data_IF_709459271997
#
_entry.id   IF_709459271997
#
_cell.length_a   1.000
_cell.length_b   1.000
_cell.length_c   1.000
_cell.angle_alpha   90.00
_cell.angle_beta   90.00
_cell.angle_gamma   90.00
#
_symmetry.space_group_name_H-M   'P 1'
#
loop_
_entity.id
_entity.type
_entity.pdbx_description
1 polymer ?
#
# COMPACT_ATOMS: atom_id res chain seq x y z
N UNK A 1 -8.08 5.14 12.02
CA UNK A 1 -8.92 3.99 12.18
C UNK A 1 -9.91 3.96 11.55
N UNK A 2 -10.54 2.96 10.54
CA UNK A 2 -12.12 3.23 10.09
C UNK A 2 -12.91 2.13 10.75
N UNK A 3 -13.86 2.20 11.29
CA UNK A 3 -14.95 1.21 11.79
C UNK A 3 -16.09 0.94 10.98
N UNK A 4 -16.39 -0.45 10.72
CA UNK A 4 -17.93 -0.53 10.37
C UNK A 4 -18.73 -1.48 10.82
N UNK A 5 -19.93 -1.03 10.95
CA UNK A 5 -20.42 -2.55 11.86
C UNK A 5 -20.85 -3.99 10.76
N UNK A 6 -21.70 -4.50 11.26
CA UNK A 6 -22.33 -5.79 10.43
C UNK A 6 -23.47 -6.36 11.42
N UNK A 7 -24.26 -6.57 10.93
CA UNK A 7 -25.72 -7.03 12.09
C UNK A 7 -26.61 -7.22 11.05
N UNK A 8 -27.65 -8.34 11.69
CA UNK A 8 -29.19 -8.70 10.96
C UNK A 8 -29.93 -8.04 11.43
N UNK A 9 -30.57 -7.26 9.88
CA UNK A 9 -32.48 -6.69 10.91
C UNK A 9 -33.31 -7.26 11.26
N UNK A 10 -34.50 -6.88 11.74
CA UNK A 10 -36.04 -7.82 12.20
C UNK A 10 -36.32 -8.12 10.84
N UNK A 11 -35.99 -7.91 9.56
CA UNK A 11 -36.36 -8.73 8.32
C UNK A 11 -35.20 -10.10 8.01
N UNK A 12 -34.36 -10.24 8.59
CA UNK A 12 -33.15 -11.16 8.26
C UNK A 12 -32.05 -10.70 7.52
N UNK A 13 -32.09 -9.10 6.66
CA UNK A 13 -31.18 -8.46 5.97
C UNK A 13 -29.63 -7.91 6.67
N UNK A 14 -28.67 -8.52 6.12
CA UNK A 14 -27.34 -8.68 6.60
C UNK A 14 -26.94 -6.68 6.32
N UNK A 15 -26.74 -5.99 7.10
CA UNK A 15 -26.39 -5.12 6.85
C UNK A 15 -24.70 -4.57 7.32
N UNK A 16 -24.36 -3.48 6.59
CA UNK A 16 -23.00 -3.25 6.60
C UNK A 16 -22.18 -1.62 6.88
N UNK A 17 -22.70 -0.69 7.92
CA UNK A 17 -22.71 0.85 8.22
C UNK A 17 -21.49 0.51 8.21
N UNK A 18 -20.69 2.01 7.74
CA UNK A 18 -19.31 2.76 8.00
C UNK A 18 -19.74 3.50 9.00
N UNK A 19 -19.45 3.35 10.14
CA UNK A 19 -20.15 4.59 11.46
C UNK A 19 -19.08 5.19 11.76
N UNK A 20 -17.68 5.39 11.15
CA UNK A 20 -16.62 6.50 11.20
C UNK A 20 -15.40 6.05 10.76
N UNK A 21 -14.80 6.97 11.09
CA UNK A 21 -12.99 7.32 10.89
C UNK A 21 -12.36 8.13 12.30
N UNK A 22 -11.78 7.25 12.70
CA UNK A 22 -11.59 7.92 14.37
C UNK A 22 -9.62 8.29 13.79
N UNK A 23 -9.45 9.52 14.05
CA UNK A 23 -7.79 9.65 14.25
C UNK A 23 -7.69 9.05 15.48
N UNK A 24 -6.21 7.94 15.44
CA UNK A 24 -5.78 7.87 16.85
C UNK A 24 -4.63 8.15 16.76
N UNK A 25 -3.86 8.91 17.98
CA UNK A 25 -2.57 9.36 18.23
C UNK A 25 -1.50 8.06 17.94
N UNK A 26 -1.61 7.24 18.53
CA UNK A 26 -0.99 6.20 18.52
C UNK A 26 -1.77 4.69 17.74
N UNK A 27 -0.99 3.76 17.47
CA UNK A 27 -1.83 2.23 16.56
C UNK A 27 -1.42 0.74 18.48
N UNK A 28 -1.38 1.56 19.30
CA UNK A 28 -1.34 0.43 20.54
C UNK A 28 -3.13 -0.15 21.02
N UNK A 29 -3.19 -1.49 21.15
CA UNK A 29 -4.04 -2.32 21.36
C UNK A 29 -5.10 -1.40 22.53
N UNK A 30 -4.63 -1.00 23.61
CA UNK A 30 -5.42 -0.01 24.10
C UNK A 30 -5.69 1.17 23.80
N UNK A 31 -5.42 2.51 23.25
CA UNK A 31 -5.97 3.20 22.44
C UNK A 31 -6.53 2.92 21.14
N UNK A 32 -6.77 1.95 20.57
CA UNK A 32 -7.43 1.67 19.44
C UNK A 32 -8.84 0.88 20.28
N UNK A 33 -8.87 0.51 21.44
CA UNK A 33 -9.84 -0.18 22.13
C UNK A 33 -10.98 1.24 22.22
N UNK A 34 -9.91 2.21 23.02
CA UNK A 34 -10.66 3.02 23.83
C UNK A 34 -11.79 4.03 22.64
N UNK A 35 -10.84 3.87 21.32
CA UNK A 35 -11.09 4.82 20.09
C UNK A 35 -12.57 4.04 19.68
N UNK A 36 -12.31 2.64 19.46
CA UNK A 36 -13.66 1.82 19.52
C UNK A 36 -15.04 2.20 20.53
N UNK A 37 -14.29 1.96 21.50
CA UNK A 37 -15.54 2.26 22.67
C UNK A 37 -16.30 3.23 22.59
N UNK A 38 -15.36 4.05 22.37
CA UNK A 38 -15.57 6.08 22.74
C UNK A 38 -16.88 6.26 21.01
N UNK A 39 -16.16 5.48 19.68
CA UNK A 39 -16.92 5.73 19.04
C UNK A 39 -18.14 5.21 18.80
N UNK A 40 -18.52 3.37 19.33
CA UNK A 40 -19.90 3.14 19.33
C UNK A 40 -20.36 3.31 20.24
N UNK A 41 -19.81 4.57 22.03
CA UNK A 41 -20.48 4.84 22.93
C UNK A 41 -21.36 6.53 22.03
N UNK A 42 -20.73 6.96 20.86
CA UNK A 42 -21.02 8.59 20.02
C UNK A 42 -22.53 7.46 19.29
N UNK A 43 -22.81 6.14 19.56
CA UNK A 43 -23.39 6.26 17.74
C UNK A 43 -24.57 5.42 19.16
N UNK A 44 -24.33 5.50 20.49
CA UNK A 44 -25.21 4.91 21.64
C UNK A 44 -25.34 3.30 21.60
N UNK A 45 -24.24 2.82 21.06
CA UNK A 45 -24.14 1.61 20.71
C UNK A 45 -23.10 0.47 22.00
N UNK A 46 -23.65 -0.33 22.41
CA UNK A 46 -23.57 -1.16 23.98
C UNK A 46 -22.24 -1.81 23.50
N UNK A 47 -21.06 -1.80 24.08
CA UNK A 47 -20.05 -2.89 23.61
C UNK A 47 -20.78 -4.29 23.64
N UNK A 48 -21.11 -4.32 24.94
CA UNK A 48 -21.76 -5.68 25.13
C UNK A 48 -22.60 -6.65 24.47
N UNK A 49 -23.36 -5.78 23.11
CA UNK A 49 -23.91 -6.39 22.12
C UNK A 49 -23.27 -6.78 20.86
N UNK A 50 -21.13 -6.43 21.31
CA UNK A 50 -20.62 -7.10 20.19
C UNK A 50 -20.49 -8.15 20.09
N UNK A 51 -21.09 -9.17 18.82
CA UNK A 51 -21.04 -10.76 19.18
C UNK A 51 -20.05 -11.31 18.46
N UNK A 52 -18.99 -10.15 17.19
CA UNK A 52 -18.22 -10.40 16.69
C UNK A 52 -17.36 -9.32 16.45
N UNK A 53 -15.49 -9.60 16.14
CA UNK A 53 -14.51 -8.71 15.97
C UNK A 53 -13.69 -8.93 14.51
N UNK A 54 -13.66 -8.37 13.67
CA UNK A 54 -12.75 -8.78 12.29
C UNK A 54 -11.61 -7.39 12.13
N UNK A 55 -10.72 -7.87 12.06
CA UNK A 55 -9.44 -7.18 11.81
C UNK A 55 -8.16 -8.30 11.26
N UNK A 56 -7.16 -7.02 11.18
CA UNK A 56 -6.03 -7.94 10.30
C UNK A 56 -5.00 -9.18 11.69
N UNK A 57 -3.96 -9.39 10.94
CA UNK A 57 -3.29 -9.97 12.23
C UNK A 57 -2.14 -9.47 12.77
N UNK A 58 -2.13 -8.19 12.70
CA UNK A 58 -0.99 -7.29 13.40
C UNK A 58 -1.16 -7.37 14.63
N UNK A 59 0.42 -7.91 15.48
CA UNK A 59 0.73 -8.02 16.75
C UNK A 59 -0.72 -7.30 17.94
N UNK A 60 -0.36 -6.19 17.79
CA UNK A 60 -1.45 -5.31 18.35
C UNK A 60 -2.75 -5.28 18.07
N UNK A 61 -3.30 -6.60 17.31
CA UNK A 61 -4.60 -6.47 17.25
C UNK A 61 -4.93 -8.33 17.20
N UNK A 62 -4.14 -9.06 17.05
CA UNK A 62 -4.30 -10.50 17.12
C UNK A 62 -3.81 -10.84 18.41
N UNK A 63 -2.81 -9.91 19.43
CA UNK A 63 -2.16 -10.29 20.47
C UNK A 63 -3.20 -11.21 21.24
N UNK A 64 -2.32 -12.37 22.03
CA UNK A 64 -3.44 -12.88 22.60
C UNK A 64 -3.87 -12.01 24.25
N UNK A 65 -2.45 -11.27 24.70
CA UNK A 65 -2.57 -10.93 26.04
C UNK A 65 -2.75 -9.62 25.59
N UNK A 66 -1.91 -8.28 24.78
CA UNK A 66 -2.24 -6.87 25.11
C UNK A 66 -2.49 -6.76 23.77
N UNK A 67 -3.13 -8.17 22.53
CA UNK A 67 -3.70 -7.59 21.43
C UNK A 67 -5.42 -6.89 21.14
N UNK A 68 -6.13 -5.88 21.05
CA UNK A 68 -6.81 -5.63 20.61
C UNK A 68 -8.33 -6.58 20.57
N UNK A 69 -7.87 -7.85 20.28
CA UNK A 69 -8.71 -8.94 20.65
C UNK A 69 -8.87 -9.29 22.00
N UNK A 70 -7.90 -9.88 22.34
CA UNK A 70 -7.75 -9.89 24.19
C UNK A 70 -8.21 -8.73 24.64
N UNK A 71 -8.09 -7.68 24.58
CA UNK A 71 -8.71 -6.65 25.26
C UNK A 71 -10.02 -6.26 25.24
N UNK A 72 -10.77 -6.64 23.67
CA UNK A 72 -11.96 -6.33 23.22
C UNK A 72 -13.01 -7.68 23.99
N UNK A 73 -12.42 -9.18 23.88
CA UNK A 73 -12.71 -10.27 25.14
C UNK A 73 -13.17 -9.87 26.32
N UNK A 74 -11.93 -9.02 26.74
CA UNK A 74 -12.51 -9.00 28.21
C UNK A 74 -13.90 -8.25 28.74
N UNK A 75 -14.13 -7.20 27.72
CA UNK A 75 -15.27 -6.43 27.97
C UNK A 75 -16.35 -7.20 27.41
N UNK A 76 -16.57 -8.12 26.60
CA UNK A 76 -17.37 -8.73 25.40
C UNK A 76 -16.73 -10.18 25.42
N UNK A 77 -16.83 -11.43 26.57
CA UNK A 77 -16.51 -12.47 26.46
C UNK A 77 -17.48 -13.43 25.20
N UNK A 78 -18.59 -13.13 24.90
CA UNK A 78 -18.69 -13.27 23.69
C UNK A 78 -18.41 -13.49 22.32
N UNK A 79 -17.54 -12.22 22.40
CA UNK A 79 -17.30 -11.93 20.93
C UNK A 79 -16.56 -12.83 20.58
N UNK A 80 -16.57 -12.71 19.12
CA UNK A 80 -15.86 -13.84 17.84
C UNK A 80 -14.91 -13.13 17.46
N UNK A 81 -13.66 -13.52 17.39
CA UNK A 81 -12.59 -12.86 16.65
C UNK A 81 -12.68 -13.63 15.18
N UNK A 82 -12.34 -12.92 14.33
CA UNK A 82 -12.24 -13.11 12.40
C UNK A 82 -10.92 -12.66 12.59
N UNK A 83 -9.87 -12.95 12.24
CA UNK A 83 -8.94 -12.70 11.51
C UNK A 83 -9.24 -11.98 9.93
N UNK A 84 -9.01 -11.36 9.51
CA UNK A 84 -9.11 -10.80 8.13
C UNK A 84 -8.80 -11.18 6.31
N UNK A 85 -9.54 -12.55 5.80
CA UNK A 85 -9.44 -13.46 5.09
C UNK A 85 -8.80 -12.96 4.11
N UNK A 86 -8.91 -11.73 3.69
CA UNK A 86 -8.15 -10.70 2.57
C UNK A 86 -7.10 -10.50 3.10
N UNK A 87 -6.20 -10.43 4.55
CA UNK A 87 -5.42 -10.17 4.63
C UNK A 87 -4.49 -11.52 4.75
N UNK A 88 -4.95 -12.31 5.38
CA UNK A 88 -4.64 -13.65 4.97
C UNK A 88 -4.05 -14.37 4.02
N UNK A 89 -5.09 -14.12 2.79
CA UNK A 89 -4.70 -14.12 1.42
C UNK A 89 -4.14 -13.75 0.77
N UNK A 90 -3.54 -12.07 1.16
CA UNK A 90 -2.36 -11.83 0.59
C UNK A 90 -0.96 -12.13 1.31
N UNK A 91 -1.20 -12.49 2.37
CA UNK A 91 0.21 -13.02 3.05
C UNK A 91 0.33 -14.72 2.48
N UNK A 92 -0.53 -15.41 1.91
CA UNK A 92 -0.04 -16.92 1.43
C UNK A 92 0.11 -16.38 0.16
N UNK A 93 -0.24 -15.24 -0.80
CA UNK A 93 0.16 -15.17 -2.04
C UNK A 93 1.58 -14.76 -2.17
N UNK A 94 2.03 -13.44 -0.88
CA UNK A 94 3.71 -13.25 -0.42
C UNK A 94 4.31 -14.39 -0.10
N UNK A 95 4.20 -15.38 0.43
CA UNK A 95 4.43 -16.55 1.14
C UNK A 95 4.88 -17.73 -0.43
N UNK A 96 3.98 -17.68 -1.05
CA UNK A 96 3.98 -18.35 -2.42
C UNK A 96 4.92 -17.78 -3.23
N UNK A 97 4.78 -16.44 -3.35
CA UNK A 97 5.87 -16.00 -4.55
C UNK A 97 7.05 -15.67 -3.93
N UNK A 98 7.41 -16.22 -2.87
CA UNK A 98 8.76 -15.86 -2.39
C UNK A 98 9.56 -16.88 -2.67
N UNK A 99 8.64 -18.08 -2.55
CA UNK A 99 8.87 -20.03 -3.12
C UNK A 99 9.50 -20.21 -4.14
N UNK A 100 9.02 -18.91 -5.06
CA UNK A 100 9.07 -18.83 -6.37
C UNK A 100 10.50 -18.10 -6.79
N UNK A 101 11.42 -18.61 -7.11
CA UNK A 101 12.90 -18.59 -7.41
C UNK A 101 12.69 -16.94 -8.33
N UNK A 102 12.29 -17.51 -9.78
CA UNK A 102 12.11 -16.59 -10.78
C UNK A 102 11.08 -15.27 -10.38
N UNK A 103 10.02 -15.49 -9.42
CA UNK A 103 9.14 -14.33 -9.44
C UNK A 103 10.04 -13.54 -8.03
N UNK A 104 10.75 -14.07 -7.42
CA UNK A 104 11.14 -13.16 -5.73
C UNK A 104 12.85 -12.60 -7.00
N UNK A 105 13.25 -13.11 -7.56
CA UNK A 105 14.04 -12.31 -8.77
C UNK A 105 13.52 -11.37 -9.53
N UNK A 106 12.74 -11.64 -9.94
CA UNK A 106 11.84 -10.27 -10.92
C UNK A 106 11.47 -9.00 -9.61
N UNK A 107 10.98 -9.45 -8.81
CA UNK A 107 10.39 -8.53 -7.61
C UNK A 107 11.60 -7.56 -7.13
N UNK A 108 12.75 -8.45 -6.72
CA UNK A 108 14.27 -7.95 -6.22
C UNK A 108 14.79 -7.01 -7.54
N UNK A 109 14.86 -7.29 -8.54
CA UNK A 109 15.14 -6.45 -10.12
C UNK A 109 13.85 -4.83 -9.69
N UNK A 110 12.93 -5.61 -10.00
CA UNK A 110 11.82 -4.45 -10.65
C UNK A 110 12.32 -3.48 -8.70
N UNK A 111 12.19 -3.63 -7.89
CA UNK A 111 12.66 -3.09 -6.85
C UNK A 111 13.71 -2.39 -6.79
N UNK A 112 15.64 -2.74 -7.44
CA UNK A 112 16.28 -2.25 -7.56
C UNK A 112 16.20 -1.38 -8.61
N UNK A 113 15.51 -1.21 -9.46
CA UNK A 113 14.79 -0.54 -10.59
C UNK A 113 14.67 0.57 -9.82
N UNK A 114 13.30 0.66 -9.25
CA UNK A 114 12.90 1.34 -9.25
C UNK A 114 13.55 2.28 -7.69
N UNK A 115 14.29 1.63 -6.77
CA UNK A 115 15.43 2.61 -5.75
C UNK A 115 16.47 3.54 -6.99
N UNK A 116 17.37 2.56 -7.70
CA UNK A 116 18.14 3.66 -8.61
C UNK A 116 17.14 5.28 -9.14
N UNK A 117 16.43 5.49 -9.74
CA UNK A 117 15.58 6.08 -9.96
C UNK A 117 15.20 7.04 -8.48
N UNK A 118 14.15 6.06 -8.19
CA UNK A 118 14.07 6.64 -6.82
C UNK A 118 14.09 7.31 -5.60
N UNK A 119 15.65 7.52 -5.40
CA UNK A 119 16.44 7.43 -4.35
C UNK A 119 17.24 9.03 -4.75
N UNK A 120 17.61 9.06 -6.07
CA UNK A 120 18.05 10.48 -6.21
C UNK A 120 17.24 11.41 -6.76
N UNK A 121 17.18 12.56 -6.07
CA UNK A 121 16.29 13.85 -6.57
C UNK A 121 16.46 14.04 -8.30
N UNK A 122 17.69 13.97 -8.65
CA UNK A 122 18.31 14.68 -10.14
C UNK A 122 17.34 13.87 -10.82
N UNK A 123 17.55 12.10 -10.67
CA UNK A 123 17.10 10.97 -11.57
C UNK A 123 15.17 11.22 -11.32
N UNK A 124 15.16 11.73 -10.02
CA UNK A 124 13.48 11.50 -10.00
C UNK A 124 12.98 12.54 -11.32
N UNK A 125 13.85 13.90 -10.99
CA UNK A 125 13.30 14.84 -11.92
C UNK A 125 13.56 14.69 -13.31
N UNK A 126 14.26 14.42 -13.50
CA UNK A 126 14.54 13.79 -15.26
C UNK A 126 13.40 12.60 -16.04
N UNK A 127 13.28 12.12 -14.66
CA UNK A 127 12.25 11.27 -14.71
C UNK A 127 10.46 11.35 -14.82
N UNK A 128 10.43 12.33 -13.91
CA UNK A 128 8.88 13.70 -14.46
C UNK A 128 8.96 14.38 -15.79
N UNK A 129 10.37 14.76 -15.85
CA UNK A 129 10.44 15.77 -17.13
C UNK A 129 10.14 14.87 -18.52
N UNK A 130 10.51 13.89 -18.56
CA UNK A 130 10.27 12.53 -19.75
C UNK A 130 8.69 12.18 -19.39
N UNK A 131 8.45 11.84 -18.22
CA UNK A 131 6.78 11.63 -18.18
C UNK A 131 6.23 12.80 -18.62
N UNK A 132 6.03 14.10 -18.55
CA UNK A 132 5.29 14.93 -18.79
C UNK A 132 5.64 15.25 -20.68
N UNK A 133 6.38 15.20 -20.87
CA UNK A 133 7.13 15.23 -22.46
C UNK A 133 5.98 13.68 -23.77
N UNK A 134 6.12 12.76 -22.51
CA UNK A 134 5.69 11.68 -23.20
C UNK A 134 3.82 11.94 -22.87
N UNK A 135 3.17 12.49 -22.33
CA UNK A 135 2.18 12.80 -21.94
C UNK A 135 1.61 14.01 -22.97
N UNK A 136 2.33 14.86 -23.15
CA UNK A 136 2.11 16.14 -24.00
C UNK A 136 2.14 15.33 -25.39
N UNK A 137 2.99 14.43 -26.14
CA UNK A 137 2.78 13.75 -27.46
C UNK A 137 1.53 12.92 -27.06
N UNK A 138 1.04 12.52 -26.30
CA UNK A 138 -0.24 11.61 -26.45
C UNK A 138 -1.44 12.32 -26.44
N UNK A 139 -1.40 13.84 -26.01
CA UNK A 139 -2.35 14.49 -25.92
C UNK A 139 -1.90 15.35 -27.11
N UNK A 140 -1.25 15.40 -28.46
CA UNK A 140 -0.98 16.21 -29.30
C UNK A 140 -1.63 14.94 -30.48
N UNK A 141 -1.29 13.54 -30.72
CA UNK A 141 -2.27 12.68 -31.10
C UNK A 141 -3.21 12.33 -30.86
N UNK A 142 -3.86 12.94 -29.57
CA UNK A 142 -5.30 12.58 -29.23
C UNK A 142 -5.42 11.17 -28.98
N UNK A 143 -4.49 10.60 -28.22
CA UNK A 143 -4.59 9.04 -28.24
C UNK A 143 -5.18 9.30 -26.48
N UNK A 144 -4.55 10.02 -25.72
CA UNK A 144 -5.31 10.38 -24.71
C UNK A 144 -6.16 12.02 -24.00
N UNK A 145 -6.79 11.78 -23.50
CA UNK A 145 -7.79 12.87 -22.89
C UNK A 145 -7.44 13.48 -22.29
N UNK A 146 -7.61 15.04 -21.92
CA UNK A 146 -7.19 15.91 -20.91
C UNK A 146 -8.62 15.99 -19.82
N UNK A 147 -8.61 15.94 -18.33
CA UNK A 147 -9.28 15.66 -17.53
C UNK A 147 -9.10 15.80 -16.07
N UNK A 148 -9.98 16.37 -15.67
CA UNK A 148 -9.72 16.32 -13.70
C UNK A 148 -9.42 14.76 -13.30
N UNK A 149 -8.17 14.28 -12.98
CA UNK A 149 -8.16 13.51 -12.19
C UNK A 149 -7.23 12.35 -13.48
N UNK A 150 -7.62 12.95 -14.74
CA UNK A 150 -6.97 11.64 -15.50
C UNK A 150 -5.22 11.95 -15.55
N UNK A 151 -4.42 11.03 -16.25
CA UNK A 151 -2.96 11.25 -16.32
C UNK A 151 -2.20 12.07 -15.25
N UNK A 152 -2.62 11.22 -13.89
CA UNK A 152 -2.16 11.69 -12.90
C UNK A 152 -0.33 11.26 -12.69
N UNK A 153 0.55 11.92 -12.10
CA UNK A 153 1.88 11.35 -11.70
C UNK A 153 1.73 9.80 -11.14
N UNK A 154 2.35 9.17 -11.81
CA UNK A 154 2.18 7.65 -10.72
C UNK A 154 3.60 7.44 -9.85
N UNK A 155 3.25 7.43 -8.81
CA UNK A 155 4.57 7.02 -7.43
C UNK A 155 5.29 5.85 -7.94
N UNK A 156 6.66 5.34 -7.48
CA UNK A 156 7.39 4.47 -7.73
C UNK A 156 6.60 4.12 -6.27
N UNK A 157 6.09 3.01 -6.13
CA UNK A 157 5.48 2.24 -5.24
C UNK A 157 6.50 0.93 -5.29
N UNK A 158 6.78 0.83 -4.23
CA UNK A 158 7.29 -0.36 -4.13
C UNK A 158 6.47 -1.37 -3.41
N UNK A 159 6.84 -3.24 -3.57
CA UNK A 159 6.58 -4.22 -3.62
C UNK A 159 6.37 -4.59 -1.55
N UNK A 160 5.74 -4.06 -0.67
CA UNK A 160 5.37 -4.51 0.09
C UNK A 160 5.18 -5.92 0.97
N UNK A 161 5.49 -6.33 1.65
CA UNK A 161 5.84 -7.52 2.40
C UNK A 161 4.84 -8.38 2.97
N UNK A 162 4.26 -7.74 3.09
CA UNK A 162 2.46 -8.04 3.98
C UNK A 162 1.28 -7.88 3.07
N UNK A 163 1.38 -6.84 1.71
CA UNK A 163 0.85 -6.64 1.00
C UNK A 163 0.67 -6.79 -0.32
N UNK A 164 -0.24 -8.10 -1.10
CA UNK A 164 0.37 -8.24 -2.61
C UNK A 164 -0.39 -7.07 -3.60
N UNK A 165 -1.45 -6.70 -2.83
CA UNK A 165 -2.34 -5.47 -3.84
C UNK A 165 -0.95 -4.55 -4.00
N UNK A 166 0.45 -4.18 -3.26
CA UNK A 166 0.96 -3.34 -3.62
C UNK A 166 2.05 -4.22 -4.78
N UNK A 167 2.06 -5.63 -4.72
CA UNK A 167 2.86 -5.73 -6.11
C UNK A 167 2.65 -6.18 -7.48
N UNK A 168 0.67 -6.16 -7.28
CA UNK A 168 0.17 -5.44 -8.38
C UNK A 168 0.51 -4.62 -8.87
N UNK A 169 -0.11 -3.25 -7.77
CA UNK A 169 0.55 -1.78 -7.80
C UNK A 169 1.74 -1.52 -8.91
N UNK A 170 2.55 -2.05 -7.97
CA UNK A 170 4.15 -1.99 -8.59
C UNK A 170 4.17 -2.30 -10.28
N UNK A 171 3.65 -3.60 -10.50
CA UNK A 171 3.68 -3.74 -11.82
C UNK A 171 3.11 -3.20 -12.79
N UNK A 172 1.65 -2.70 -12.17
CA UNK A 172 1.00 -1.76 -12.90
C UNK A 172 1.49 -0.22 -13.54
N UNK A 173 2.15 -0.04 -12.26
CA UNK A 173 3.11 1.26 -12.46
C UNK A 173 4.29 1.18 -13.15
N UNK A 174 5.15 -0.11 -13.24
CA UNK A 174 6.43 -0.25 -13.86
C UNK A 174 6.23 -0.49 -15.55
N UNK A 175 4.88 -1.14 -15.74
CA UNK A 175 4.42 -1.47 -16.97
C UNK A 175 4.46 -0.12 -17.81
N UNK A 176 3.47 0.92 -17.05
CA UNK A 176 2.99 2.67 -17.41
C UNK A 176 4.80 3.25 -17.41
N UNK A 177 5.90 3.18 -16.51
CA UNK A 177 6.58 3.76 -16.65
C UNK A 177 7.64 3.40 -17.05
N UNK A 178 7.70 2.38 -17.58
CA UNK A 178 8.46 1.39 -18.12
C UNK A 178 9.42 2.44 -19.47
N UNK A 179 8.91 3.59 -19.95
CA UNK A 179 9.74 4.08 -20.98
C UNK A 179 10.39 4.71 -20.30
N UNK A 180 10.33 5.60 -19.41
CA UNK A 180 10.85 7.14 -18.83
C UNK A 180 11.66 6.06 -17.64
N UNK A 181 11.43 5.03 -17.09
CA UNK A 181 12.32 4.20 -16.62
C UNK A 181 13.49 4.11 -17.73
N UNK A 182 13.48 3.63 -19.03
CA UNK A 182 14.32 3.08 -19.57
C UNK A 182 15.52 4.39 -20.18
N UNK A 183 14.84 5.83 -20.47
CA UNK A 183 15.59 6.95 -20.72
C UNK A 183 16.08 7.16 -19.15
N UNK A 184 15.97 7.18 -18.53
CA UNK A 184 16.63 7.71 -17.55
C UNK A 184 18.14 6.92 -16.95
N UNK A 185 17.38 5.26 -17.49
CA UNK A 185 18.71 4.55 -17.30
C UNK A 185 19.57 4.68 -18.67
N UNK A 186 19.23 5.09 -20.17
CA UNK A 186 20.21 5.91 -20.96
C UNK A 186 21.00 6.89 -20.44
N UNK A 187 20.47 7.91 -19.89
CA UNK A 187 20.97 8.78 -19.23
C UNK A 187 21.98 8.62 -18.43
N UNK A 188 21.55 8.08 -17.26
CA UNK A 188 23.28 7.87 -16.34
C UNK A 188 23.80 6.77 -17.17
N UNK A 189 23.78 5.66 -17.80
CA UNK A 189 24.83 5.48 -19.06
C UNK A 189 25.70 6.52 -19.72
N UNK A 190 25.34 7.03 -20.29
CA UNK A 190 25.54 8.20 -20.72
C UNK A 190 26.90 9.20 -20.13
N UNK A 191 26.29 9.53 -19.14
CA UNK A 191 26.70 10.15 -18.06
C UNK A 191 28.03 9.67 -17.43
N UNK A 192 27.74 8.20 -17.07
CA UNK A 192 28.71 7.73 -16.36
C UNK A 192 30.11 7.79 -17.24
N UNK A 193 29.60 7.34 -18.45
CA UNK A 193 30.49 7.43 -19.89
C UNK A 193 31.57 8.71 -20.32
N UNK A 194 30.85 9.30 -20.05
CA UNK A 194 31.41 10.51 -20.18
C UNK A 194 32.60 11.38 -18.57
N UNK A 195 32.24 10.96 -17.77
CA UNK A 195 32.95 10.89 -16.62
C UNK A 195 34.22 10.08 -16.68
N UNK A 196 34.22 8.71 -17.18
CA UNK A 196 35.60 7.63 -17.34
C UNK A 196 36.19 8.31 -18.60
N UNK A 197 35.82 9.12 -19.35
CA UNK A 197 36.29 9.70 -20.70
C UNK A 197 37.10 10.69 -19.70
N UNK A 198 36.36 11.79 -19.55
CA UNK A 198 37.15 12.55 -18.29
C UNK A 198 37.91 12.51 -17.30
N UNK A 199 37.85 11.32 -16.81
CA UNK A 199 38.93 11.07 -15.68
C UNK A 199 40.04 9.97 -16.49
N UNK A 200 40.13 9.86 -17.70
CA UNK A 200 41.15 9.23 -18.63
C UNK A 200 42.38 10.16 -19.63
N UNK A 201 41.41 11.39 -19.51
CA UNK A 201 42.18 12.35 -19.92
C UNK A 201 42.62 13.92 -18.80
N UNK A 202 42.61 13.32 -17.74
CA UNK A 202 43.69 14.66 -17.00
C UNK A 202 44.82 13.84 -16.63
N UNK A 203 46.32 14.46 -17.05
CA UNK A 203 47.21 14.29 -16.66
C UNK A 203 47.70 14.35 -15.34
N UNK A 204 48.25 14.05 -14.51
CA UNK A 204 48.84 13.71 -13.11
C UNK A 204 49.47 15.35 -12.99
#
# INVERSE_FOLDING_TARGET
MSLALRYVDKKGQVNEPFIGHVRVGDTSAKSLKESILSLLMKHSLSPSKICGQGYDGASNMQGKINGLKALILQETPSAHYIHCFAHQLQLTLIAVAKKHKEVETFFAIAANVLNVIGVSFKRRDKFRDHQAELLEQLLESGEVQSGKGLNQERGFQRPGDTRWVSHCKTLDNFVVLFASIVHVFGVIEYEGSELMIDCKQKPF
#
